data_IF_009665323667
#
_entry.id   IF_009665323667
#
_cell.length_a   1.000
_cell.length_b   1.000
_cell.length_c   1.000
_cell.angle_alpha   90.00
_cell.angle_beta   90.00
_cell.angle_gamma   90.00
#
_symmetry.space_group_name_H-M   'P 1'
#
loop_
_entity.id
_entity.type
_entity.pdbx_description
1 polymer ?
#
# COMPACT_ATOMS: atom_id res chain seq x y z
N UNK A 1 10.02 4.94 15.12
CA UNK A 1 9.56 4.90 13.10
C UNK A 1 8.53 5.57 12.80
N UNK A 2 8.61 5.98 11.93
CA UNK A 2 7.15 6.44 11.21
C UNK A 2 6.40 5.27 10.68
N UNK A 3 5.21 5.30 11.33
CA UNK A 3 3.93 4.80 10.98
C UNK A 3 3.57 4.97 9.06
N UNK A 4 3.25 4.41 8.43
CA UNK A 4 3.38 4.34 6.71
C UNK A 4 2.06 4.92 6.58
N UNK A 5 0.98 4.76 7.39
CA UNK A 5 -0.26 5.32 6.83
C UNK A 5 -0.74 6.40 7.77
N UNK A 6 0.17 6.51 8.81
CA UNK A 6 -0.31 7.87 9.69
C UNK A 6 0.49 9.20 10.30
N UNK A 7 1.75 9.01 9.45
CA UNK A 7 2.87 9.41 9.79
C UNK A 7 2.63 10.40 8.78
N UNK A 8 3.24 9.42 7.45
CA UNK A 8 3.27 10.58 6.36
C UNK A 8 2.24 10.97 5.86
N UNK A 9 2.74 12.40 5.40
CA UNK A 9 1.73 13.22 4.89
C UNK A 9 1.68 13.09 3.45
N UNK A 10 0.42 12.96 3.05
CA UNK A 10 -0.52 12.76 1.65
C UNK A 10 0.21 13.70 0.79
N UNK A 11 0.97 14.95 1.06
CA UNK A 11 1.79 15.82 -0.03
C UNK A 11 0.55 17.19 -0.11
N UNK A 12 1.44 18.00 -0.54
CA UNK A 12 0.96 19.26 -0.18
C UNK A 12 0.25 19.63 -1.50
N UNK A 13 0.15 18.82 -2.52
CA UNK A 13 -0.50 19.21 -3.90
C UNK A 13 -1.70 18.09 -3.93
N UNK A 14 -1.69 17.47 -2.66
CA UNK A 14 -3.31 16.92 -2.96
C UNK A 14 -4.71 17.38 -3.02
N UNK A 15 -5.80 16.77 -3.63
CA UNK A 15 -5.20 15.92 -4.11
C UNK A 15 -4.92 15.14 -6.16
N UNK A 16 -4.95 16.63 -6.44
CA UNK A 16 -4.11 16.70 -7.52
C UNK A 16 -2.88 15.79 -7.74
N UNK A 17 -1.84 15.98 -6.58
CA UNK A 17 -0.32 15.02 -6.54
C UNK A 17 -0.37 14.48 -5.01
N UNK A 18 -0.18 13.30 -4.73
CA UNK A 18 -0.03 12.47 -3.46
C UNK A 18 0.99 11.49 -3.52
N UNK A 19 1.79 11.86 -2.30
CA UNK A 19 2.59 10.19 -1.68
C UNK A 19 1.74 8.96 -2.09
N UNK A 20 2.48 7.29 -2.78
CA UNK A 20 1.63 6.81 -2.68
C UNK A 20 2.84 5.59 -1.81
N UNK A 21 2.40 4.96 -1.42
CA UNK A 21 3.00 4.01 -0.34
C UNK A 21 3.00 2.61 -1.07
N UNK A 22 3.99 2.18 -1.29
CA UNK A 22 3.87 0.76 -2.53
C UNK A 22 4.11 -0.47 -1.43
N UNK A 23 3.26 -1.01 -1.20
CA UNK A 23 2.81 -2.68 -0.84
C UNK A 23 3.54 -3.41 -1.75
N UNK A 24 2.69 -3.46 -3.23
CA UNK A 24 3.33 -4.65 -4.30
C UNK A 24 3.85 -4.81 -5.54
N UNK A 25 4.86 -4.99 -5.14
CA UNK A 25 5.56 -4.03 -6.66
C UNK A 25 5.10 -5.33 -7.93
N UNK A 26 5.20 -4.14 -9.06
CA UNK A 26 4.88 -4.68 -10.23
C UNK A 26 5.42 -6.35 -10.40
N UNK A 27 4.59 -7.54 -11.08
CA UNK A 27 5.08 -8.57 -11.38
C UNK A 27 5.00 -9.71 -9.94
N UNK A 28 4.81 -9.21 -8.81
CA UNK A 28 4.88 -9.49 -7.91
C UNK A 28 3.16 -10.87 -7.65
N UNK A 29 3.75 -12.07 -7.42
CA UNK A 29 2.80 -12.76 -6.99
C UNK A 29 2.24 -12.79 -5.44
N UNK A 30 2.89 -12.12 -4.88
CA UNK A 30 2.99 -11.72 -3.12
C UNK A 30 1.66 -10.69 -2.92
N UNK A 31 0.67 -10.94 -2.56
CA UNK A 31 -0.07 -9.64 -1.94
C UNK A 31 0.66 -9.68 -0.42
N UNK A 32 1.15 -8.51 -0.63
CA UNK A 32 1.75 -8.05 0.87
C UNK A 32 0.13 -6.74 1.28
N UNK A 33 0.29 -6.43 2.12
CA UNK A 33 -0.61 -5.53 2.96
C UNK A 33 0.18 -4.68 4.04
N UNK A 34 -0.47 -3.57 4.71
CA UNK A 34 0.17 -2.93 5.67
C UNK A 34 -0.81 -3.33 6.54
N UNK A 35 -0.06 -4.02 7.65
CA UNK A 35 -0.57 -4.48 9.02
C UNK A 35 -0.91 -2.96 9.57
N UNK A 36 -2.10 -2.81 9.55
CA UNK A 36 -2.64 -1.56 10.45
C UNK A 36 -2.10 -0.82 11.82
N UNK A 37 -1.69 -1.90 12.59
CA UNK A 37 -1.68 -2.05 14.21
C UNK A 37 -0.07 -1.90 13.85
N UNK A 38 0.92 -2.46 13.47
CA UNK A 38 2.27 -2.27 13.67
C UNK A 38 3.17 -1.01 12.36
N UNK A 39 2.19 -1.04 11.41
CA UNK A 39 2.35 -0.43 10.23
C UNK A 39 3.81 -0.91 9.57
N UNK A 40 4.12 -2.39 9.45
CA UNK A 40 4.80 -3.24 8.93
C UNK A 40 4.34 -3.69 7.76
N UNK A 41 5.04 -4.66 6.80
CA UNK A 41 4.58 -4.99 5.57
C UNK A 41 4.02 -6.56 5.85
N UNK A 42 3.19 -7.18 5.62
CA UNK A 42 2.71 -8.39 5.86
C UNK A 42 2.26 -9.07 4.73
N UNK A 43 2.55 -10.28 4.66
CA UNK A 43 2.12 -11.17 3.59
C UNK A 43 0.42 -11.50 4.42
N UNK A 44 -0.18 -11.21 3.79
CA UNK A 44 -1.63 -11.70 3.31
C UNK A 44 -1.77 -13.09 2.64
N UNK A 45 -1.80 -12.42 1.47
CA UNK A 45 -1.51 -14.97 0.74
C UNK A 45 -0.52 -14.40 -0.35
N UNK A 46 -0.65 -15.60 -0.97
CA UNK A 46 -0.01 -16.02 -2.57
C UNK A 46 -1.40 -15.63 -3.23
N UNK A 47 -1.09 -15.10 -4.32
CA UNK A 47 -2.04 -15.16 -5.36
C UNK A 47 -3.11 -16.48 -5.41
N UNK A 48 -3.67 -17.13 -5.60
CA UNK A 48 -4.39 -18.40 -6.05
C UNK A 48 -4.08 -18.82 -7.67
N UNK A 49 -4.55 -18.05 -7.89
CA UNK A 49 -3.92 -18.43 -9.70
C UNK A 49 -2.41 -17.78 -10.47
N UNK A 50 -2.34 -18.33 -11.41
CA UNK A 50 -0.74 -17.77 -11.88
C UNK A 50 -0.90 -16.69 -12.53
N UNK A 51 -1.60 -15.52 -11.91
CA UNK A 51 -0.83 -13.95 -12.00
C UNK A 51 -0.52 -13.29 -11.69
N UNK A 52 -0.09 -11.99 -11.70
CA UNK A 52 0.68 -11.30 -11.10
C UNK A 52 0.33 -9.72 -11.25
N UNK A 53 0.74 -9.15 -10.13
CA UNK A 53 0.21 -7.50 -10.17
C UNK A 53 0.93 -7.14 -11.72
N UNK A 54 0.01 -6.29 -12.39
CA UNK A 54 0.26 -5.49 -13.52
C UNK A 54 1.26 -4.47 -13.39
N UNK A 55 0.94 -3.56 -12.15
CA UNK A 55 1.71 -2.18 -11.60
C UNK A 55 2.22 -2.73 -10.31
N UNK A 56 2.61 -1.14 -10.02
CA UNK A 56 2.66 -1.80 -8.47
C UNK A 56 1.59 -0.61 -7.40
N UNK A 57 1.30 -1.30 -6.98
CA UNK A 57 0.06 -1.22 -6.25
C UNK A 57 0.10 -1.04 -4.44
N UNK A 58 -0.72 -0.09 -3.92
CA UNK A 58 -0.54 0.49 -2.39
C UNK A 58 -1.41 1.34 -2.32
N UNK A 59 -1.04 2.13 -1.14
CA UNK A 59 -2.00 3.22 -0.34
C UNK A 59 -1.81 4.30 -1.04
N UNK A 60 -3.01 5.44 -0.31
CA UNK A 60 -2.70 6.57 0.07
C UNK A 60 -2.53 7.08 1.06
N UNK A 61 -1.41 7.83 1.92
CA UNK A 61 -1.64 7.98 3.25
C UNK A 61 -2.14 8.47 3.92
N UNK A 62 -2.92 8.58 5.12
CA UNK A 62 -4.23 9.57 5.87
C UNK A 62 -5.28 9.57 5.01
N UNK A 63 -5.44 8.18 4.51
CA UNK A 63 -7.04 8.53 3.51
C UNK A 63 -7.79 7.05 4.04
N UNK A 64 -8.93 6.73 4.38
CA UNK A 64 -9.97 5.65 4.80
C UNK A 64 -10.58 5.93 3.73
N UNK A 65 -11.44 4.71 3.48
CA UNK A 65 -12.36 4.36 2.54
C UNK A 65 -13.22 2.91 3.08
N UNK A 66 -14.73 2.75 2.81
CA UNK A 66 -15.52 1.84 3.34
C UNK A 66 -14.90 0.83 2.36
N UNK A 67 -14.85 -0.72 2.82
CA UNK A 67 -14.12 -1.75 2.24
C UNK A 67 -15.12 -2.37 1.36
#
# INVERSE_FOLDING_TARGET
MAHPWHDISIGADAPDVFNAIIEIPQGSKVKYELDKETGMLRVDRMLYSSVVYPANYGFIPQTYADD
#
